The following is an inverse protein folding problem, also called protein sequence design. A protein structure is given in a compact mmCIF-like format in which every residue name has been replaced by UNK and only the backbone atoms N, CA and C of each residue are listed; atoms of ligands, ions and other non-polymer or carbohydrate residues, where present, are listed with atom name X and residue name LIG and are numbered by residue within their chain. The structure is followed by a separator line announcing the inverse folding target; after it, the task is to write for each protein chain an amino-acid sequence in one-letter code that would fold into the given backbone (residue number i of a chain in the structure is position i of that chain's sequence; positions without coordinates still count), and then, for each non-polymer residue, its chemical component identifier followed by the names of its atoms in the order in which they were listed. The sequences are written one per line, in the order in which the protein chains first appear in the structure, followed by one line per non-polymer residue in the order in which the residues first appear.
data_IF_073989245540
#
_entry.id   IF_073989245540
#
_cell.length_a   1.000
_cell.length_b   1.000
_cell.length_c   1.000
_cell.angle_alpha   90.00
_cell.angle_beta   90.00
_cell.angle_gamma   90.00
#
_symmetry.space_group_name_H-M   'P 1'
#
loop_
_entity.id
_entity.type
_entity.pdbx_description
1 polymer ?
#
# COMPACT_ATOMS: atom_id res chain seq x y z
N UNK A 1 -10.97 19.61 -58.62
CA UNK A 1 -10.13 18.66 -58.27
C UNK A 1 -10.45 18.15 -56.60
N UNK A 2 -11.27 18.02 -56.32
CA UNK A 2 -11.29 17.64 -54.93
C UNK A 2 -10.55 15.95 -55.13
N UNK A 3 -10.23 15.42 -54.06
CA UNK A 3 -10.14 14.02 -53.17
C UNK A 3 -8.88 14.03 -52.47
N UNK A 4 -9.20 14.29 -51.01
CA UNK A 4 -8.62 12.73 -50.06
C UNK A 4 -7.14 13.97 -48.90
N UNK A 5 -7.16 13.26 -48.35
CA UNK A 5 -7.10 12.58 -47.25
C UNK A 5 -7.14 12.87 -45.85
N UNK A 6 -8.55 13.16 -44.99
CA UNK A 6 -8.88 11.73 -44.19
C UNK A 6 -7.38 11.33 -43.50
N UNK A 7 -7.32 11.78 -42.02
CA UNK A 7 -6.39 10.98 -41.24
C UNK A 7 -7.05 11.34 -40.02
N UNK A 8 -8.20 10.43 -39.67
CA UNK A 8 -8.83 11.25 -38.10
C UNK A 8 -7.95 9.68 -37.84
N UNK A 9 -6.77 10.00 -36.26
CA UNK A 9 -6.34 9.49 -35.44
C UNK A 9 -7.42 9.71 -34.15
N UNK A 10 -7.84 8.70 -33.93
CA UNK A 10 -8.71 8.74 -32.45
C UNK A 10 -7.62 7.68 -31.53
N UNK A 11 -6.63 8.76 -31.24
CA UNK A 11 -6.15 7.77 -29.90
C UNK A 11 -7.14 7.80 -28.90
N UNK A 12 -8.08 6.83 -28.27
CA UNK A 12 -8.30 6.40 -27.42
C UNK A 12 -7.09 5.84 -26.66
N UNK A 13 -7.20 6.72 -24.99
CA UNK A 13 -6.29 6.91 -24.39
C UNK A 13 -7.23 6.10 -22.83
N UNK A 14 -7.15 5.21 -22.93
CA UNK A 14 -7.51 3.89 -22.01
C UNK A 14 -6.74 4.31 -21.09
N UNK A 15 -7.15 4.94 -20.46
CA UNK A 15 -6.42 4.76 -18.61
C UNK A 15 -7.12 3.53 -18.35
N UNK A 16 -6.62 2.96 -18.31
CA UNK A 16 -6.53 1.53 -17.15
C UNK A 16 -6.19 2.04 -16.31
N UNK A 17 -7.79 2.30 -15.45
CA UNK A 17 -7.16 2.51 -13.43
C UNK A 17 -7.41 1.32 -12.92
N UNK A 18 -6.22 0.89 -13.09
CA UNK A 18 -6.22 -0.63 -12.85
C UNK A 18 -5.97 -0.16 -10.84
N UNK A 19 -6.79 -0.90 -10.41
CA UNK A 19 -7.56 -0.40 -9.18
C UNK A 19 -6.44 -0.92 -8.37
N UNK A 20 -6.10 0.00 -7.87
CA UNK A 20 -5.24 -0.42 -6.25
C UNK A 20 -6.30 -0.24 -5.43
N UNK A 21 -6.41 -1.78 -4.94
CA UNK A 21 -6.61 -1.79 -3.67
C UNK A 21 -6.16 -1.47 -2.12
N UNK A 22 -6.81 0.12 -2.10
CA UNK A 22 -6.47 0.63 -0.66
C UNK A 22 -6.50 0.66 0.48
N UNK A 23 -6.47 -0.10 1.90
CA UNK A 23 -6.97 -0.69 3.00
C UNK A 23 -6.82 0.64 4.26
N UNK A 24 -8.23 1.40 3.26
CA UNK A 24 -8.24 2.41 4.09
C UNK A 24 -9.35 2.51 5.44
N UNK A 25 -8.91 2.87 6.53
CA UNK A 25 -8.80 2.64 8.11
C UNK A 25 -8.79 1.74 9.08
N UNK A 26 -7.38 1.21 8.08
CA UNK A 26 -6.35 0.41 9.56
C UNK A 26 -5.27 1.14 9.99
N UNK A 27 -5.37 0.79 11.61
CA UNK A 27 -3.97 1.38 12.34
C UNK A 27 -3.02 0.32 12.76
N UNK A 28 -1.91 1.33 12.28
CA UNK A 28 -0.24 0.72 11.94
C UNK A 28 0.42 0.77 13.69
N UNK A 29 0.95 -0.39 13.63
CA UNK A 29 1.42 -0.64 15.09
C UNK A 29 2.70 -0.12 14.77
N UNK A 30 2.87 0.78 15.67
CA UNK A 30 3.82 1.44 16.12
C UNK A 30 4.69 0.58 17.13
N UNK A 31 5.90 0.00 16.81
CA UNK A 31 6.86 -0.36 18.14
C UNK A 31 6.68 1.19 19.00
N UNK A 32 5.68 0.85 19.89
CA UNK A 32 5.73 2.48 20.91
C UNK A 32 7.09 1.74 21.98
N UNK A 33 8.11 2.17 22.14
CA UNK A 33 9.21 2.15 22.20
C UNK A 33 9.48 3.42 23.47
N UNK A 34 8.52 3.31 24.83
CA UNK A 34 8.75 4.30 25.86
C UNK A 34 9.61 5.62 25.57
N UNK A 35 8.62 6.21 25.59
CA UNK A 35 9.17 8.24 25.60
C UNK A 35 8.35 9.21 25.86
N UNK A 36 8.37 9.25 27.33
CA UNK A 36 8.19 10.97 27.51
C UNK A 36 7.16 12.07 26.99
N UNK A 37 6.28 12.07 27.86
CA UNK A 37 5.33 13.41 27.75
C UNK A 37 6.65 14.97 28.61
N UNK A 38 7.09 15.45 27.49
CA UNK A 38 7.58 16.84 27.84
C UNK A 38 8.18 17.87 26.97
N UNK A 39 7.38 19.01 26.70
CA UNK A 39 7.90 19.85 26.14
C UNK A 39 6.44 20.86 25.67
N UNK A 40 6.25 22.42 26.60
CA UNK A 40 5.59 23.23 26.12
C UNK A 40 6.71 24.26 24.86
N UNK A 41 5.97 24.98 24.11
CA UNK A 41 6.47 25.83 23.15
C UNK A 41 7.79 27.12 23.82
N UNK A 42 7.90 27.95 22.77
CA UNK A 42 6.83 28.99 22.17
C UNK A 42 6.81 29.49 20.72
N UNK A 43 5.76 29.69 20.32
CA UNK A 43 5.78 30.91 19.10
C UNK A 43 7.24 31.94 18.41
N UNK A 44 7.19 32.12 17.23
CA UNK A 44 7.90 33.27 16.77
C UNK A 44 7.35 33.91 15.62
N UNK A 45 6.84 35.33 16.34
CA UNK A 45 6.14 35.88 15.03
C UNK A 45 7.12 36.88 14.19
N UNK A 46 7.27 37.32 13.39
CA UNK A 46 8.62 38.33 12.90
C UNK A 46 8.96 38.80 11.41
N UNK A 47 7.92 39.00 10.50
CA UNK A 47 8.84 40.71 9.96
C UNK A 47 9.32 40.83 8.47
N UNK A 48 8.88 40.77 6.90
CA UNK A 48 9.21 41.85 6.31
C UNK A 48 10.39 42.02 4.84
N UNK A 49 9.99 42.07 4.09
CA UNK A 49 10.36 42.51 2.65
C UNK A 49 11.75 42.36 1.81
N UNK A 50 11.59 42.07 1.10
CA UNK A 50 12.26 42.00 -0.03
C UNK A 50 12.07 41.70 -1.72
N UNK A 51 11.67 42.42 -2.77
CA UNK A 51 11.23 41.74 -4.06
C UNK A 51 12.70 41.50 -4.85
N UNK A 52 12.29 40.66 -6.05
CA UNK A 52 14.00 40.30 -6.33
C UNK A 52 13.01 39.34 -7.46
N UNK A 53 12.41 40.32 -8.93
CA UNK A 53 12.49 38.87 -10.17
C UNK A 53 13.94 39.15 -10.83
N UNK A 54 14.04 37.59 -10.70
CA UNK A 54 15.54 37.24 -11.27
C UNK A 54 14.43 36.10 -12.01
N UNK A 55 14.32 35.93 -13.42
CA UNK A 55 13.91 35.13 -14.43
C UNK A 55 15.19 33.81 -14.33
N UNK A 56 14.94 32.91 -13.94
CA UNK A 56 15.84 31.66 -13.60
C UNK A 56 15.12 30.30 -13.69
N UNK A 57 14.87 30.53 -15.23
CA UNK A 57 13.45 28.40 -15.12
C UNK A 57 14.65 27.46 -14.58
N UNK A 58 14.17 27.01 -13.87
CA UNK A 58 13.71 25.93 -13.48
C UNK A 58 12.48 25.54 -13.70
N UNK A 59 12.45 24.82 -14.79
CA UNK A 59 12.28 23.64 -14.99
C UNK A 59 12.11 22.43 -13.50
N UNK A 60 10.93 23.44 -12.71
CA UNK A 60 10.88 22.05 -11.68
C UNK A 60 9.57 21.07 -12.37
N UNK A 61 10.48 19.93 -12.67
CA UNK A 61 9.99 18.95 -12.72
C UNK A 61 10.02 18.72 -12.11
N UNK A 62 8.48 18.66 -10.72
CA UNK A 62 7.74 17.64 -10.19
C UNK A 62 7.61 16.40 -10.58
N UNK A 63 8.71 15.69 -11.21
CA UNK A 63 8.44 14.12 -10.91
C UNK A 63 8.25 14.16 -9.29
N UNK A 64 7.32 13.82 -8.57
CA UNK A 64 6.83 13.05 -8.08
C UNK A 64 7.55 11.64 -8.64
N UNK A 65 9.10 11.64 -7.79
CA UNK A 65 9.61 10.53 -8.19
C UNK A 65 8.86 9.53 -7.91
N UNK A 66 8.58 8.73 -9.06
CA UNK A 66 7.71 7.76 -9.40
C UNK A 66 8.47 6.79 -8.92
N UNK A 67 7.77 6.34 -7.14
CA UNK A 67 8.57 5.78 -6.50
C UNK A 67 9.19 4.43 -7.16
N UNK A 68 10.46 3.93 -7.30
CA UNK A 68 10.85 2.89 -7.82
C UNK A 68 10.13 1.48 -7.17
N UNK A 69 9.71 0.63 -8.56
CA UNK A 69 9.21 -0.20 -8.06
C UNK A 69 10.52 -1.42 -8.52
N UNK A 70 10.48 -2.50 -7.14
CA UNK A 70 12.08 -3.11 -7.62
C UNK A 70 10.93 -4.64 -7.17
N UNK A 71 11.97 -5.72 -7.72
CA UNK A 71 11.89 -7.42 -7.54
C UNK A 71 12.06 -7.26 -5.71
N UNK A 72 10.80 -8.57 -5.44
CA UNK A 72 10.51 -8.49 -3.80
C UNK A 72 11.60 -10.15 -3.64
N UNK A 73 12.11 -9.71 -2.65
CA UNK A 73 12.97 -10.96 -2.36
C UNK A 73 11.99 -12.37 -1.29
N UNK A 74 12.37 -13.45 -2.36
CA UNK A 74 10.84 -14.24 -1.96
C UNK A 74 11.44 -14.92 -0.85
N UNK A 75 12.84 -14.73 0.15
CA UNK A 75 12.91 -15.30 1.29
C UNK A 75 12.85 -14.18 2.46
N UNK A 76 12.26 -12.66 2.29
CA UNK A 76 12.25 -11.77 2.82
C UNK A 76 10.96 -12.64 4.30
N UNK A 77 10.81 -11.78 5.21
CA UNK A 77 10.39 -12.42 6.82
C UNK A 77 8.69 -11.85 6.67
N UNK A 78 7.91 -11.77 5.49
CA UNK A 78 7.16 -10.43 5.44
C UNK A 78 5.97 -12.11 5.26
N UNK A 79 4.72 -11.67 5.86
CA UNK A 79 3.55 -12.66 5.61
C UNK A 79 2.61 -12.02 5.97
N UNK A 80 1.41 -11.94 5.44
CA UNK A 80 -0.23 -11.40 6.04
C UNK A 80 -0.73 -12.91 5.99
N UNK A 81 -2.04 -12.51 7.25
CA UNK A 81 -2.40 -13.76 7.84
C UNK A 81 -3.96 -13.36 8.12
N UNK A 82 -5.18 -14.11 7.58
CA UNK A 82 -6.49 -13.61 8.16
C UNK A 82 -6.24 -14.18 9.21
N UNK A 83 -7.31 -13.36 10.24
CA UNK A 83 -7.43 -13.84 11.57
C UNK A 83 -8.99 -13.71 11.75
N UNK A 84 -10.08 -14.64 12.67
CA UNK A 84 -11.26 -14.51 12.90
C UNK A 84 -11.27 -13.29 14.35
N UNK A 85 -12.11 -12.60 14.66
CA UNK A 85 -12.16 -11.68 15.98
C UNK A 85 -12.77 -12.25 16.87
N UNK A 86 -14.14 -12.98 16.46
CA UNK A 86 -14.76 -13.33 17.47
C UNK A 86 -14.92 -15.03 18.02
N UNK A 87 -14.37 -15.88 16.94
CA UNK A 87 -13.75 -17.13 17.19
C UNK A 87 -13.10 -17.53 18.67
N UNK A 88 -13.40 -18.55 19.13
CA UNK A 88 -12.21 -18.95 20.02
C UNK A 88 -11.16 -18.97 19.51
N UNK A 89 -10.21 -18.03 20.01
CA UNK A 89 -9.11 -17.64 20.57
C UNK A 89 -8.30 -19.64 20.28
N UNK A 90 -8.64 -20.25 19.35
CA UNK A 90 -7.30 -21.57 19.82
C UNK A 90 -5.94 -21.35 19.91
N UNK A 91 -5.40 -20.01 19.66
CA UNK A 91 -4.61 -19.35 20.01
C UNK A 91 -2.98 -19.76 18.91
N UNK A 92 -4.01 -20.21 17.51
CA UNK A 92 -2.97 -20.42 16.36
C UNK A 92 -2.82 -19.35 15.85
N UNK A 93 -1.69 -19.14 14.77
CA UNK A 93 -1.34 -18.24 13.83
C UNK A 93 -2.39 -17.52 12.48
N UNK A 94 -3.39 -17.83 12.52
CA UNK A 94 -4.06 -17.21 11.84
C UNK A 94 -3.85 -18.55 10.60
N UNK A 95 -4.90 -18.44 9.70
CA UNK A 95 -4.39 -18.57 8.15
C UNK A 95 -3.50 -17.96 7.55
N UNK A 96 -2.78 -18.41 6.63
CA UNK A 96 -1.59 -17.70 5.57
C UNK A 96 -2.64 -16.97 4.63
N UNK A 97 -2.66 -15.70 4.25
CA UNK A 97 -3.18 -14.93 2.90
C UNK A 97 -2.53 -14.78 2.05
N UNK A 98 -1.06 -14.80 2.38
CA UNK A 98 0.02 -14.62 1.00
C UNK A 98 1.23 -14.21 2.27
N UNK A 99 2.50 -14.37 1.60
CA UNK A 99 3.90 -14.14 1.72
C UNK A 99 4.83 -13.76 0.86
N UNK A 100 6.30 -13.09 0.99
CA UNK A 100 6.77 -12.44 0.20
C UNK A 100 7.15 -13.20 -1.35
N UNK A 101 7.06 -14.98 -1.11
CA UNK A 101 7.25 -15.54 -2.47
C UNK A 101 5.59 -15.32 -2.84
N UNK A 102 4.61 -15.12 -2.90
CA UNK A 102 3.73 -14.67 -3.56
C UNK A 102 3.80 -12.90 -3.97
N UNK A 103 4.92 -12.67 -4.08
CA UNK A 103 4.54 -11.26 -4.62
C UNK A 103 5.72 -10.79 -5.52
N UNK A 104 5.82 -10.15 -6.40
CA UNK A 104 6.44 -10.04 -7.94
C UNK A 104 7.10 -8.92 -7.60
N UNK A 105 6.51 -7.74 -7.28
CA UNK A 105 7.08 -6.41 -7.12
C UNK A 105 6.25 -5.71 -5.78
N UNK A 106 7.77 -4.93 -5.67
CA UNK A 106 7.03 -3.96 -4.41
C UNK A 106 7.57 -2.40 -5.20
N UNK A 107 6.85 -1.52 -4.46
CA UNK A 107 6.72 -0.19 -4.54
C UNK A 107 7.04 1.00 -3.59
N UNK A 108 8.26 2.14 -3.64
CA UNK A 108 9.24 2.52 -2.73
C UNK A 108 7.78 3.45 -2.13
N UNK A 109 7.95 3.82 -0.64
CA UNK A 109 7.43 4.24 -0.03
C UNK A 109 6.78 5.96 -0.81
N UNK A 110 5.90 6.39 -1.20
CA UNK A 110 4.36 7.61 -1.36
C UNK A 110 4.28 8.16 -0.24
N UNK A 111 3.93 9.50 -0.06
CA UNK A 111 3.50 10.31 0.97
C UNK A 111 2.21 10.65 0.26
N UNK A 112 0.99 10.12 1.04
CA UNK A 112 -0.44 10.84 0.52
C UNK A 112 -0.94 11.10 2.33
N UNK A 113 -1.43 12.65 2.11
CA UNK A 113 -2.36 12.75 3.58
C UNK A 113 -1.93 13.02 4.57
N UNK A 114 -0.47 12.84 4.43
CA UNK A 114 0.57 12.82 5.86
C UNK A 114 0.67 11.39 6.25
N UNK A 115 0.36 9.94 5.12
CA UNK A 115 0.18 8.56 6.00
C UNK A 115 1.34 8.19 4.75
N UNK A 116 2.23 7.10 4.88
CA UNK A 116 3.58 6.36 4.13
C UNK A 116 2.84 5.26 3.34
N UNK A 117 2.40 5.52 2.01
CA UNK A 117 2.28 4.32 1.37
C UNK A 117 3.39 3.13 0.85
N UNK A 118 2.67 2.08 0.74
CA UNK A 118 3.88 1.33 0.28
C UNK A 118 2.72 0.00 -0.68
N UNK A 119 3.15 0.28 -1.87
CA UNK A 119 2.04 -0.70 -2.91
C UNK A 119 3.21 -1.87 -2.77
N UNK A 120 2.14 -3.23 -3.11
CA UNK A 120 2.61 -4.40 -3.23
C UNK A 120 2.20 -4.54 -4.29
N UNK A 121 2.58 -5.66 -5.37
CA UNK A 121 2.09 -6.04 -6.24
C UNK A 121 2.36 -8.27 -5.96
N UNK A 122 1.21 -8.59 -6.23
CA UNK A 122 1.15 -10.10 -5.78
C UNK A 122 1.55 -10.34 -7.53
N UNK A 123 2.23 -11.60 -7.75
CA UNK A 123 2.62 -12.63 -8.81
C UNK A 123 1.26 -12.82 -9.09
N UNK A 124 0.66 -13.52 -10.31
CA UNK A 124 -0.31 -14.05 -10.91
C UNK A 124 -0.88 -15.15 -10.10
N UNK A 125 0.15 -16.26 -9.78
CA UNK A 125 -0.25 -17.26 -8.44
C UNK A 125 -0.71 -17.25 -7.65
N UNK A 126 0.46 -15.88 -6.83
CA UNK A 126 0.06 -15.24 -5.50
C UNK A 126 -1.29 -14.45 -5.49
N UNK A 127 -2.30 -14.00 -6.80
CA UNK A 127 -3.23 -13.15 -6.77
C UNK A 127 -4.12 -14.58 -6.89
N UNK A 128 -4.18 -16.06 -7.10
CA UNK A 128 -4.81 -16.99 -7.24
C UNK A 128 -5.04 -17.53 -6.11
N UNK A 129 -4.11 -17.48 -5.47
CA UNK A 129 -3.71 -18.26 -3.73
C UNK A 129 -4.16 -17.21 -3.16
N UNK A 130 -4.02 -16.02 -3.25
CA UNK A 130 -4.68 -15.07 -2.20
C UNK A 130 -6.07 -15.48 -2.53
N UNK A 131 -7.21 -15.29 -3.52
CA UNK A 131 -8.43 -15.50 -3.33
C UNK A 131 -9.01 -16.52 -3.07
N UNK A 132 -7.93 -17.89 -3.41
CA UNK A 132 -8.50 -19.03 -2.68
C UNK A 132 -8.51 -19.06 -1.45
N UNK A 133 -7.53 -18.41 -0.61
CA UNK A 133 -7.75 -18.76 0.53
C UNK A 133 -8.44 -17.90 1.65
N UNK A 134 -8.78 -16.95 1.14
CA UNK A 134 -9.79 -15.84 1.35
C UNK A 134 -11.22 -16.39 1.14
N UNK A 135 -11.30 -17.32 -0.12
CA UNK A 135 -12.72 -17.64 -0.28
C UNK A 135 -13.01 -18.99 1.05
N UNK A 136 -11.93 -19.48 0.97
CA UNK A 136 -11.89 -20.92 1.67
C UNK A 136 -11.82 -20.66 3.03
N UNK A 137 -11.95 -19.45 3.64
CA UNK A 137 -11.86 -19.10 5.13
C UNK A 137 -13.16 -18.51 4.81
N UNK A 138 -13.99 -18.28 3.95
CA UNK A 138 -15.38 -17.78 4.09
C UNK A 138 -15.32 -16.18 4.73
N UNK A 139 -14.36 -15.62 4.48
CA UNK A 139 -14.18 -13.85 4.61
C UNK A 139 -14.82 -13.25 3.37
N UNK A 140 -15.19 -14.19 2.03
CA UNK A 140 -15.85 -13.57 0.77
C UNK A 140 -17.19 -13.35 1.46
N UNK A 141 -18.12 -14.66 2.14
CA UNK A 141 -19.38 -14.17 2.54
C UNK A 141 -19.82 -13.18 3.59
N UNK A 142 -18.42 -13.66 4.63
CA UNK A 142 -18.70 -12.72 6.07
C UNK A 142 -17.55 -12.05 6.19
N UNK A 143 -17.15 -10.95 6.02
CA UNK A 143 -15.97 -10.12 6.24
C UNK A 143 -15.74 -10.08 7.38
N UNK A 144 -16.69 -8.88 8.45
CA UNK A 144 -16.86 -8.40 8.86
C UNK A 144 -16.14 -8.74 10.21
N UNK A 145 -16.41 -10.09 10.24
CA UNK A 145 -15.14 -10.54 11.89
C UNK A 145 -13.75 -11.11 11.48
N UNK A 146 -13.88 -10.53 10.46
CA UNK A 146 -12.03 -10.85 9.81
C UNK A 146 -11.34 -10.11 9.57
N UNK A 147 -9.94 -10.04 10.02
CA UNK A 147 -8.91 -8.91 9.98
C UNK A 147 -7.53 -9.37 9.41
N UNK A 148 -6.77 -8.73 8.45
CA UNK A 148 -5.70 -8.89 8.00
C UNK A 148 -4.28 -8.29 8.81
N UNK A 149 -3.85 -9.24 9.53
CA UNK A 149 -2.17 -9.31 10.45
C UNK A 149 -1.04 -9.48 9.50
N UNK A 150 -0.42 -8.70 9.27
CA UNK A 150 0.74 -8.24 8.99
C UNK A 150 1.81 -8.38 9.22
N UNK A 151 2.99 -9.36 9.33
CA UNK A 151 4.11 -9.39 9.86
C UNK A 151 5.34 -9.31 9.17
N UNK A 152 6.63 -8.41 10.16
CA UNK A 152 7.71 -8.50 9.46
C UNK A 152 9.06 -9.03 10.25
N UNK A 153 9.52 -9.93 10.19
CA UNK A 153 10.25 -10.77 11.42
C UNK A 153 9.56 -11.13 12.68
N UNK A 154 7.84 -11.60 11.99
CA UNK A 154 6.73 -11.86 13.18
C UNK A 154 6.52 -10.91 14.19
N UNK A 155 6.88 -9.93 14.15
CA UNK A 155 6.60 -8.61 14.39
C UNK A 155 5.09 -7.64 13.89
N UNK A 156 4.25 -7.64 14.52
CA UNK A 156 2.93 -7.04 13.46
C UNK A 156 3.02 -5.38 13.15
N UNK A 157 3.61 -4.91 11.98
CA UNK A 157 3.69 -4.45 11.26
C UNK A 157 2.56 -3.34 10.91
N UNK A 158 1.71 -4.10 11.00
CA UNK A 158 -0.44 -3.31 10.11
C UNK A 158 -1.14 -4.53 10.43
N UNK A 159 -2.44 -4.29 10.64
CA UNK A 159 -3.70 -4.58 11.04
C UNK A 159 -4.60 -3.94 10.31
N UNK A 160 -5.37 -4.43 9.38
CA UNK A 160 -6.48 -4.23 8.42
C UNK A 160 -7.73 -4.92 8.98
N UNK A 161 -9.14 -4.38 9.55
CA UNK A 161 -10.12 -5.00 9.07
C UNK A 161 -10.60 -4.88 7.92
N UNK A 162 -11.27 -6.48 7.43
CA UNK A 162 -12.08 -6.42 6.23
C UNK A 162 -13.64 -6.01 6.28
N UNK A 163 -14.05 -5.38 5.48
CA UNK A 163 -14.86 -4.95 5.11
C UNK A 163 -15.68 -5.44 3.64
N UNK A 164 -17.23 -5.55 3.97
CA UNK A 164 -17.94 -6.46 2.53
C UNK A 164 -17.22 -5.84 0.91
N UNK A 165 -17.41 -4.02 1.04
CA UNK A 165 -16.39 -3.25 -0.37
C UNK A 165 -15.12 -3.68 -0.14
N UNK A 166 -13.99 -3.75 0.56
CA UNK A 166 -13.00 -3.97 0.40
C UNK A 166 -12.46 -5.62 0.17
N UNK A 167 -13.25 -6.27 0.57
CA UNK A 167 -13.48 -7.82 -0.38
C UNK A 167 -13.92 -8.16 -0.91
N UNK A 168 -15.21 -7.32 -1.88
CA UNK A 168 -15.42 -7.56 -3.38
C UNK A 168 -14.44 -6.76 -4.17
N UNK A 169 -13.92 -5.73 -3.67
CA UNK A 169 -12.81 -4.77 -4.69
C UNK A 169 -11.48 -6.01 -4.83
N UNK A 170 -11.03 -6.97 -3.90
CA UNK A 170 -9.70 -7.53 -4.03
C UNK A 170 -10.28 -9.30 -4.38
N UNK A 171 -11.67 -9.16 -4.68
CA UNK A 171 -12.19 -10.94 -5.56
C UNK A 171 -12.72 -10.24 -6.70
N UNK A 172 -12.51 -9.03 -7.10
CA UNK A 172 -13.10 -8.86 -8.69
C UNK A 172 -12.23 -9.10 -9.80
N UNK A 173 -12.43 -9.37 -10.78
CA UNK A 173 -11.80 -9.59 -11.90
C UNK A 173 -10.67 -8.67 -12.33
N UNK A 174 -10.91 -7.53 -11.97
CA UNK A 174 -10.28 -6.30 -12.05
C UNK A 174 -9.22 -5.61 -11.34
N UNK A 175 -9.24 -6.53 -10.44
CA UNK A 175 -8.35 -6.44 -9.25
C UNK A 175 -6.84 -6.95 -9.98
N UNK A 176 -5.88 -6.35 -10.71
CA UNK A 176 -4.41 -6.77 -11.08
C UNK A 176 -3.86 -7.26 -9.46
N UNK A 177 -4.00 -7.88 -8.56
CA UNK A 177 -3.31 -8.43 -7.19
C UNK A 177 -2.30 -7.06 -6.63
N UNK A 178 -2.62 -5.94 -7.30
CA UNK A 178 -2.21 -4.44 -6.65
C UNK A 178 -2.83 -4.40 -4.82
N UNK A 179 -1.79 -4.18 -4.10
CA UNK A 179 -2.06 -3.64 -2.45
C UNK A 179 -1.68 -2.23 -2.24
N UNK A 180 -2.00 -1.47 -1.52
CA UNK A 180 -1.84 -0.42 -1.14
C UNK A 180 -1.62 -0.38 0.27
N UNK A 181 -0.13 -0.36 1.31
CA UNK A 181 -0.82 -0.44 2.52
C UNK A 181 0.09 1.12 3.05
N UNK A 182 -0.79 1.39 3.80
CA UNK A 182 -0.85 3.25 4.51
C UNK A 182 -0.14 2.64 5.69
N UNK A 183 0.70 3.42 6.17
CA UNK A 183 1.71 3.34 7.72
C UNK A 183 1.56 4.66 8.18
N UNK A 184 1.15 5.00 9.36
CA UNK A 184 1.52 6.28 9.79
C UNK A 184 3.07 6.46 10.31
N UNK A 185 3.81 6.08 10.10
CA UNK A 185 5.55 6.06 10.62
C UNK A 185 5.72 5.74 9.46
N UNK A 186 7.10 6.86 9.16
CA UNK A 186 7.69 6.27 7.75
C UNK A 186 8.90 5.49 7.98
N UNK A 187 9.51 5.31 9.40
CA UNK A 187 10.50 4.51 9.21
C UNK A 187 9.95 2.75 9.37
N UNK A 188 8.52 2.40 9.95
CA UNK A 188 8.06 1.63 9.17
C UNK A 188 7.78 0.93 7.96
N UNK A 189 6.95 1.97 7.45
CA UNK A 189 7.02 2.05 6.12
C UNK A 189 8.42 1.59 5.25
N UNK A 190 9.32 1.97 5.26
CA UNK A 190 10.84 1.95 4.96
C UNK A 190 11.17 0.90 5.19
N UNK A 191 11.23 0.26 6.56
CA UNK A 191 11.33 -1.01 7.08
C UNK A 191 10.87 -2.11 6.58
N UNK A 192 9.79 -2.10 6.16
CA UNK A 192 8.84 -3.03 4.95
C UNK A 192 9.26 -2.99 3.72
N UNK A 193 9.07 -2.07 3.34
CA UNK A 193 10.20 -2.09 1.66
C UNK A 193 11.67 -2.45 1.47
N UNK A 194 12.07 -2.20 2.92
CA UNK A 194 13.61 -2.17 2.66
C UNK A 194 13.98 -3.49 2.62
N UNK A 195 12.87 -4.30 3.39
CA UNK A 195 13.33 -5.74 3.92
C UNK A 195 12.68 -6.68 2.43
N UNK A 196 11.46 -6.10 1.70
CA UNK A 196 11.53 -6.37 0.68
C UNK A 196 11.64 -6.36 -0.68
N UNK A 197 13.02 -5.15 -0.76
CA UNK A 197 13.65 -5.16 -1.38
C UNK A 197 14.99 -6.06 -1.24
N UNK A 198 15.28 -6.48 -0.28
CA UNK A 198 16.62 -6.72 -0.06
C UNK A 198 17.36 -8.00 -0.76
N UNK A 199 16.85 -8.05 -1.87
CA UNK A 199 17.18 -8.87 -3.06
C UNK A 199 18.15 -9.67 -3.50
#
# INVERSE_FOLDING_TARGET
MELSRRGVLGGLGAACAVGAVGFAGAASVGDDGAGGSGGDGPETDGGSDGGGSATGGSDGDSTRSAATSVAVDPEAPFEARLRREDGPNDGGPGDRLFDAADLDYVQGVTENEGEHLVGLSLSADGETSFRERLEASGAVDDPEPFVVSMTLDGAEVRRVDLDGPTVTALTDAEWNGVLTLPFESAETAESVYASLAAA
#
